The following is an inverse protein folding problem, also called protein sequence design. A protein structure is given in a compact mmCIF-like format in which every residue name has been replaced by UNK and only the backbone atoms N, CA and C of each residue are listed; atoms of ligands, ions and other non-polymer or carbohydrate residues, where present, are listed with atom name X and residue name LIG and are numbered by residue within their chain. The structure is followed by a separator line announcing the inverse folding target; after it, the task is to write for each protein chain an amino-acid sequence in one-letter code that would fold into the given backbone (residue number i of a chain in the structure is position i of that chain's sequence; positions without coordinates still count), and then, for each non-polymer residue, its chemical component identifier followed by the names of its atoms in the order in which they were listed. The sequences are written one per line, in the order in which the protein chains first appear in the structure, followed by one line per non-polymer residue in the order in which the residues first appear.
data_IF_459846264340
#
_entry.id   IF_459846264340
#
_cell.length_a   1.000
_cell.length_b   1.000
_cell.length_c   1.000
_cell.angle_alpha   90.00
_cell.angle_beta   90.00
_cell.angle_gamma   90.00
#
_symmetry.space_group_name_H-M   'P 1'
#
loop_
_entity.id
_entity.type
_entity.pdbx_description
1 polymer ?
#
# COMPACT_ATOMS: atom_id res chain seq x y z
N UNK A 1 -7.00 31.59 12.28
CA UNK A 1 -7.50 32.79 11.78
C UNK A 1 -8.98 31.74 11.60
N UNK A 2 -10.08 31.78 13.01
CA UNK A 2 -11.48 30.90 12.53
C UNK A 2 -12.07 31.35 11.10
N UNK A 3 -12.42 30.60 10.22
CA UNK A 3 -13.72 30.23 9.51
C UNK A 3 -14.99 31.06 10.13
N UNK A 4 -15.44 31.99 9.80
CA UNK A 4 -16.93 32.61 9.97
C UNK A 4 -17.66 31.55 9.26
N UNK A 5 -18.30 31.46 9.97
CA UNK A 5 -19.61 30.33 9.54
C UNK A 5 -20.20 31.14 8.48
N UNK A 6 -20.45 31.02 6.84
CA UNK A 6 -21.26 31.49 6.09
C UNK A 6 -22.76 31.73 6.43
N UNK A 7 -23.44 32.99 6.38
CA UNK A 7 -24.96 33.33 6.89
C UNK A 7 -25.57 32.61 6.13
N UNK A 8 -26.85 31.98 6.26
CA UNK A 8 -28.06 31.26 5.26
C UNK A 8 -28.20 32.71 4.03
N UNK A 9 -28.29 33.84 4.49
CA UNK A 9 -28.18 34.48 3.23
C UNK A 9 -27.39 34.31 2.33
N UNK A 10 -25.77 34.74 2.74
CA UNK A 10 -24.91 33.53 1.99
C UNK A 10 -25.16 32.45 1.10
N UNK A 11 -25.43 32.00 1.68
CA UNK A 11 -25.70 30.89 1.06
C UNK A 11 -27.06 30.45 -0.03
N UNK A 12 -27.73 31.48 0.24
CA UNK A 12 -29.06 31.90 -0.70
C UNK A 12 -28.55 32.71 -2.00
N UNK A 13 -27.56 33.65 -1.62
CA UNK A 13 -27.00 35.21 -2.41
C UNK A 13 -25.90 33.26 -3.61
N UNK A 14 -25.13 32.63 -2.79
CA UNK A 14 -24.51 31.51 -3.85
C UNK A 14 -25.24 30.41 -4.37
N UNK A 15 -26.48 30.28 -4.02
CA UNK A 15 -27.42 29.76 -5.08
C UNK A 15 -28.03 30.12 -5.88
N UNK A 16 -27.79 31.58 -5.73
CA UNK A 16 -28.94 32.66 -6.72
C UNK A 16 -27.70 32.51 -8.05
N UNK A 17 -26.52 32.60 -7.53
CA UNK A 17 -25.19 32.91 -8.44
C UNK A 17 -25.37 31.77 -9.39
N UNK A 18 -25.11 30.81 -8.82
CA UNK A 18 -25.05 29.50 -9.49
C UNK A 18 -26.40 29.38 -10.69
N UNK A 19 -27.04 29.70 -9.93
CA UNK A 19 -28.61 29.20 -11.02
C UNK A 19 -28.72 30.01 -12.12
N UNK A 20 -27.94 31.51 -11.86
CA UNK A 20 -27.85 32.31 -13.10
C UNK A 20 -26.53 32.06 -14.21
N UNK A 21 -25.79 31.65 -13.02
CA UNK A 21 -24.84 30.78 -14.50
C UNK A 21 -24.85 29.94 -14.89
N UNK A 22 -25.72 29.24 -14.82
CA UNK A 22 -25.78 27.94 -15.90
C UNK A 22 -27.12 28.63 -17.07
N UNK A 23 -27.89 29.40 -16.53
CA UNK A 23 -28.57 29.84 -17.56
C UNK A 23 -27.95 30.77 -18.32
N UNK A 24 -26.99 31.45 -18.03
CA UNK A 24 -25.91 32.34 -18.99
C UNK A 24 -25.75 31.58 -19.86
N UNK A 25 -24.89 32.51 -21.31
CA UNK A 25 -24.62 32.20 -22.60
C UNK A 25 -23.37 31.00 -22.11
N UNK A 26 -23.49 29.91 -23.16
CA UNK A 26 -22.50 29.18 -22.87
C UNK A 26 -22.25 28.27 -21.83
N UNK A 27 -23.79 28.45 -21.01
CA UNK A 27 -23.86 27.87 -19.65
C UNK A 27 -22.49 28.40 -18.52
N UNK A 28 -22.55 29.79 -19.02
CA UNK A 28 -21.34 30.10 -18.20
C UNK A 28 -20.07 30.29 -18.72
N UNK A 29 -19.48 29.22 -19.47
CA UNK A 29 -18.28 29.81 -20.55
C UNK A 29 -18.10 30.59 -21.06
N UNK A 30 -18.83 31.51 -21.60
CA UNK A 30 -18.49 32.24 -22.29
C UNK A 30 -18.88 33.43 -22.08
N UNK A 31 -19.03 33.84 -20.36
CA UNK A 31 -18.95 34.51 -19.34
C UNK A 31 -17.11 35.12 -19.71
N UNK A 32 -17.23 36.48 -20.03
CA UNK A 32 -15.73 37.18 -19.77
C UNK A 32 -15.67 37.62 -18.45
N UNK A 33 -15.01 38.58 -18.41
CA UNK A 33 -14.60 38.54 -16.39
C UNK A 33 -15.43 39.82 -16.05
N UNK A 34 -15.64 41.04 -17.02
CA UNK A 34 -16.64 42.02 -16.82
C UNK A 34 -17.88 41.06 -16.57
N UNK A 35 -18.48 40.62 -17.71
CA UNK A 35 -20.16 40.07 -17.76
C UNK A 35 -20.31 38.94 -16.64
N UNK A 36 -19.08 38.25 -15.88
CA UNK A 36 -19.13 37.13 -14.67
C UNK A 36 -18.90 38.33 -13.67
N UNK A 37 -18.17 39.49 -13.43
CA UNK A 37 -18.31 40.24 -11.89
C UNK A 37 -19.56 40.61 -12.01
N UNK A 38 -20.33 41.61 -12.86
CA UNK A 38 -21.57 41.79 -13.25
C UNK A 38 -22.75 40.84 -12.92
N UNK A 39 -22.72 39.43 -13.34
CA UNK A 39 -23.77 38.64 -12.81
C UNK A 39 -23.72 38.44 -10.92
N UNK A 40 -22.34 38.53 -11.11
CA UNK A 40 -22.00 38.11 -9.03
C UNK A 40 -22.67 39.63 -8.44
N UNK A 41 -22.24 40.14 -9.06
CA UNK A 41 -23.01 41.81 -8.27
C UNK A 41 -24.32 41.53 -8.38
N UNK A 42 -24.79 41.13 -9.49
CA UNK A 42 -26.50 41.37 -9.30
C UNK A 42 -27.13 40.32 -8.30
N UNK A 43 -26.61 39.42 -8.83
CA UNK A 43 -26.86 37.87 -7.79
C UNK A 43 -26.37 37.96 -6.53
N UNK A 44 -25.52 38.08 -6.17
CA UNK A 44 -25.07 38.20 -4.80
C UNK A 44 -24.15 39.36 -4.32
N UNK A 45 -24.60 40.58 -4.01
CA UNK A 45 -23.97 41.36 -3.80
C UNK A 45 -23.03 41.54 -2.22
N UNK A 46 -23.50 40.96 -1.93
CA UNK A 46 -22.67 40.54 -0.19
C UNK A 46 -21.43 39.93 -0.86
N UNK A 47 -21.68 38.66 -1.91
CA UNK A 47 -20.49 37.81 -1.96
C UNK A 47 -19.77 38.47 -2.99
N UNK A 48 -20.15 39.72 -3.79
CA UNK A 48 -19.21 40.07 -5.26
C UNK A 48 -18.30 41.34 -3.76
N UNK A 49 -19.14 42.22 -3.02
CA UNK A 49 -18.41 42.66 -2.17
C UNK A 49 -17.23 42.63 -1.49
N UNK A 50 -17.48 40.78 -0.78
CA UNK A 50 -16.01 40.32 -0.55
C UNK A 50 -15.36 39.90 -1.27
N UNK A 51 -15.16 39.60 -2.12
CA UNK A 51 -14.48 39.04 -3.47
C UNK A 51 -13.79 40.60 -4.16
N UNK A 52 -14.27 41.76 -4.12
CA UNK A 52 -13.62 42.77 -4.37
C UNK A 52 -13.01 43.72 -3.80
N UNK A 53 -12.88 43.14 -2.30
CA UNK A 53 -12.43 44.44 -0.99
C UNK A 53 -11.16 43.94 -1.09
N UNK A 54 -10.13 43.16 -1.51
CA UNK A 54 -9.11 43.32 -1.52
C UNK A 54 -8.19 44.22 -2.86
N UNK A 55 -9.47 44.78 -3.55
CA UNK A 55 -9.23 45.33 -4.31
C UNK A 55 -9.03 44.89 -5.80
N UNK A 56 -9.27 45.19 -7.07
CA UNK A 56 -9.24 44.61 -8.55
C UNK A 56 -10.42 44.62 -9.42
N UNK A 57 -11.57 44.82 -8.62
CA UNK A 57 -12.79 45.08 -9.39
C UNK A 57 -13.53 43.78 -9.83
N UNK A 58 -13.54 44.20 -11.14
CA UNK A 58 -14.14 43.29 -12.29
C UNK A 58 -13.33 41.91 -12.40
N UNK A 59 -11.99 42.35 -12.33
CA UNK A 59 -10.69 41.96 -12.44
C UNK A 59 -10.02 41.03 -11.32
N UNK A 60 -10.73 40.79 -10.31
CA UNK A 60 -10.59 40.54 -8.80
C UNK A 60 -10.21 38.99 -9.31
N UNK A 61 -8.60 38.36 -8.42
CA UNK A 61 -8.44 36.96 -8.66
C UNK A 61 -9.57 36.02 -7.55
N UNK A 62 -9.84 36.60 -6.81
CA UNK A 62 -11.16 36.13 -5.91
C UNK A 62 -12.58 35.97 -6.83
N UNK A 63 -13.14 36.58 -7.88
CA UNK A 63 -13.75 36.49 -8.61
C UNK A 63 -13.27 35.38 -9.76
N UNK A 64 -11.90 35.86 -10.44
CA UNK A 64 -11.79 34.48 -11.06
C UNK A 64 -11.97 32.88 -10.85
N UNK A 65 -11.12 32.86 -9.54
CA UNK A 65 -10.97 31.68 -8.41
C UNK A 65 -12.58 30.88 -8.41
N UNK A 66 -13.73 31.95 -7.94
CA UNK A 66 -14.92 31.83 -7.82
C UNK A 66 -15.66 31.36 -9.33
N UNK A 67 -15.17 31.89 -10.30
CA UNK A 67 -15.89 31.55 -11.58
C UNK A 67 -15.45 29.98 -11.92
N UNK A 68 -14.39 30.07 -11.52
CA UNK A 68 -14.05 28.03 -11.71
C UNK A 68 -14.31 27.03 -11.08
N UNK A 69 -14.98 27.88 -9.73
CA UNK A 69 -15.74 26.92 -8.75
C UNK A 69 -17.05 26.53 -9.06
N UNK A 70 -17.54 27.67 -10.18
CA UNK A 70 -18.76 27.38 -11.12
C UNK A 70 -19.00 26.47 -12.03
N UNK A 71 -17.67 26.44 -12.60
CA UNK A 71 -17.83 26.20 -14.09
C UNK A 71 -17.69 24.31 -13.59
N UNK A 72 -16.55 24.06 -12.53
CA UNK A 72 -16.35 22.63 -11.57
C UNK A 72 -17.60 21.80 -11.20
N UNK A 73 -18.73 22.95 -10.17
CA UNK A 73 -19.78 22.74 -10.19
C UNK A 73 -20.85 21.97 -10.89
N UNK A 74 -20.77 22.58 -11.73
CA UNK A 74 -21.67 22.39 -13.20
C UNK A 74 -21.31 21.38 -14.02
N UNK A 75 -20.03 20.98 -13.99
CA UNK A 75 -19.67 20.09 -14.72
C UNK A 75 -19.77 18.58 -13.77
N UNK A 76 -19.94 18.63 -12.63
CA UNK A 76 -19.94 17.76 -11.58
C UNK A 76 -21.26 17.22 -11.90
N UNK A 77 -22.74 18.34 -11.83
CA UNK A 77 -23.38 18.19 -11.83
C UNK A 77 -24.26 17.28 -13.19
N UNK A 78 -23.80 18.14 -14.03
CA UNK A 78 -23.97 17.22 -15.64
C UNK A 78 -23.10 15.85 -15.40
N UNK A 79 -22.29 15.56 -15.24
CA UNK A 79 -21.67 14.29 -15.14
C UNK A 79 -22.98 13.43 -13.81
N UNK A 80 -23.17 13.55 -13.26
CA UNK A 80 -24.26 13.31 -12.25
C UNK A 80 -25.48 12.68 -13.21
N UNK A 81 -26.35 13.92 -13.63
CA UNK A 81 -27.32 13.53 -14.17
C UNK A 81 -27.47 13.25 -15.87
N UNK A 82 -26.49 12.80 -16.14
CA UNK A 82 -26.23 12.21 -17.68
C UNK A 82 -26.86 10.63 -17.64
N UNK A 83 -27.90 9.97 -18.24
CA UNK A 83 -28.21 8.64 -18.17
C UNK A 83 -26.53 7.83 -18.04
N UNK A 84 -26.32 7.16 -16.78
CA UNK A 84 -25.25 6.24 -16.74
C UNK A 84 -25.27 4.89 -17.90
N UNK A 85 -24.69 4.97 -19.23
CA UNK A 85 -24.55 4.24 -19.63
C UNK A 85 -23.79 3.15 -19.25
N UNK A 86 -24.74 2.13 -19.13
CA UNK A 86 -23.72 0.97 -18.12
C UNK A 86 -23.10 -0.06 -19.18
N UNK A 87 -23.78 0.17 -20.34
CA UNK A 87 -23.38 -1.30 -21.83
C UNK A 87 -21.77 0.04 -22.43
N UNK A 88 -21.90 1.26 -21.92
CA UNK A 88 -20.38 1.66 -22.24
C UNK A 88 -19.62 1.61 -21.01
N UNK A 89 -20.23 1.47 -19.60
CA UNK A 89 -19.44 1.63 -18.75
C UNK A 89 -18.41 0.33 -18.66
N UNK A 90 -19.59 -0.88 -18.74
CA UNK A 90 -19.51 -2.56 -19.07
C UNK A 90 -18.40 -2.38 -20.07
N UNK A 91 -18.70 -2.01 -21.30
CA UNK A 91 -17.65 -2.02 -22.17
C UNK A 91 -16.15 -1.25 -22.30
N UNK A 92 -16.27 -0.31 -21.52
CA UNK A 92 -14.91 0.28 -21.11
C UNK A 92 -14.57 -0.07 -19.98
N UNK A 93 -15.34 -0.69 -19.05
CA UNK A 93 -14.92 -1.62 -17.84
C UNK A 93 -14.27 -3.02 -18.56
N UNK A 94 -14.86 -3.48 -19.69
CA UNK A 94 -14.40 -4.65 -20.68
C UNK A 94 -13.26 -4.44 -21.18
N UNK A 95 -13.34 -3.09 -22.08
CA UNK A 95 -11.91 -2.40 -22.49
C UNK A 95 -10.92 -2.30 -21.59
N UNK A 96 -10.97 -1.51 -20.36
CA UNK A 96 -10.10 -1.35 -19.18
C UNK A 96 -9.55 -3.45 -19.26
N UNK A 97 -10.63 -4.26 -19.05
CA UNK A 97 -10.08 -5.53 -18.76
C UNK A 97 -9.42 -6.29 -19.80
N UNK A 98 -9.74 -5.74 -21.00
CA UNK A 98 -9.33 -6.14 -22.22
C UNK A 98 -7.85 -4.80 -23.12
N UNK A 99 -8.17 -4.31 -22.13
CA UNK A 99 -6.29 -3.28 -22.21
C UNK A 99 -5.60 -4.57 -22.15
N UNK A 100 -4.50 -4.69 -23.07
CA UNK A 100 -3.64 -6.11 -22.45
C UNK A 100 -2.65 -5.20 -21.67
N UNK A 101 -3.25 -4.36 -20.65
CA UNK A 101 -1.66 -4.69 -19.52
C UNK A 101 -1.83 -6.14 -19.29
N UNK A 102 -0.18 -6.68 -19.99
CA UNK A 102 0.39 -7.66 -19.89
C UNK A 102 -0.45 -8.64 -18.53
N UNK A 103 -0.87 -10.34 -19.25
CA UNK A 103 -0.72 -11.04 -18.27
C UNK A 103 -0.18 -10.97 -16.94
N UNK A 104 -0.67 -10.95 -15.77
CA UNK A 104 0.47 -10.75 -14.80
C UNK A 104 1.01 -9.25 -14.59
N UNK A 105 -0.34 -8.67 -13.87
CA UNK A 105 0.60 -7.65 -12.95
C UNK A 105 1.03 -8.01 -11.71
N UNK A 106 2.04 -7.97 -11.74
CA UNK A 106 3.50 -8.62 -10.84
C UNK A 106 2.94 -7.69 -9.68
N UNK A 107 2.72 -8.33 -8.23
CA UNK A 107 3.03 -7.11 -7.32
C UNK A 107 4.06 -6.38 -6.83
N UNK A 108 3.67 -5.33 -5.90
CA UNK A 108 4.49 -4.46 -5.87
C UNK A 108 6.25 -6.12 -5.19
N UNK A 109 6.22 -6.47 -5.10
CA UNK A 109 7.00 -7.91 -4.52
C UNK A 109 7.16 -8.03 -5.98
N UNK A 110 6.74 -8.78 -6.55
CA UNK A 110 7.25 -9.15 -8.38
C UNK A 110 7.52 -8.14 -9.09
N UNK A 111 7.19 -6.88 -8.97
CA UNK A 111 7.79 -6.04 -9.94
C UNK A 111 8.88 -5.50 -9.41
N UNK A 112 9.56 -5.79 -8.20
CA UNK A 112 10.73 -5.89 -7.48
C UNK A 112 11.84 -6.70 -8.14
N UNK A 113 11.16 -8.21 -8.29
CA UNK A 113 12.04 -9.23 -8.52
C UNK A 113 11.79 -8.72 -9.91
N UNK A 114 11.12 -9.10 -10.96
CA UNK A 114 11.01 -8.30 -12.42
C UNK A 114 11.93 -7.12 -12.90
N UNK A 115 11.66 -6.48 -11.92
CA UNK A 115 12.15 -5.09 -12.18
C UNK A 115 13.77 -4.90 -12.67
N UNK A 116 14.30 -5.89 -12.77
CA UNK A 116 15.91 -5.79 -13.13
C UNK A 116 16.60 -4.53 -14.04
N UNK A 117 16.23 -3.80 -14.56
CA UNK A 117 16.06 -2.41 -15.16
C UNK A 117 16.82 -1.96 -14.80
N UNK A 118 17.22 -1.47 -13.29
CA UNK A 118 18.51 -0.76 -12.60
C UNK A 118 19.02 -1.42 -11.46
N UNK A 119 19.52 -3.37 -11.26
CA UNK A 119 19.59 -4.24 -10.56
C UNK A 119 19.44 -3.47 -9.23
N UNK A 120 18.13 -3.74 -8.46
CA UNK A 120 17.96 -2.94 -7.60
C UNK A 120 17.58 -4.28 -6.33
N UNK A 121 18.80 -4.66 -5.63
CA UNK A 121 18.30 -5.25 -4.71
C UNK A 121 17.21 -5.18 -3.56
N UNK A 122 16.26 -5.31 -4.10
CA UNK A 122 15.02 -4.40 -3.48
C UNK A 122 15.32 -4.98 -2.31
N UNK A 123 14.81 -6.26 -2.21
CA UNK A 123 13.98 -7.09 -1.34
C UNK A 123 15.03 -7.57 0.09
N UNK A 124 15.00 -7.22 1.33
CA UNK A 124 15.84 -7.49 2.53
C UNK A 124 15.07 -8.44 2.75
N UNK A 125 15.75 -9.77 3.32
CA UNK A 125 15.51 -10.82 4.24
C UNK A 125 16.30 -10.97 5.55
N UNK A 126 14.84 -11.43 6.13
CA UNK A 126 15.57 -11.77 8.00
C UNK A 126 16.03 -12.67 8.32
N UNK A 127 17.24 -12.99 8.39
CA UNK A 127 17.47 -14.35 8.72
C UNK A 127 16.88 -15.00 9.93
N UNK A 128 16.24 -16.09 10.56
CA UNK A 128 15.33 -16.37 11.89
C UNK A 128 15.44 -17.81 11.87
N UNK A 129 15.45 -18.24 13.08
CA UNK A 129 15.06 -19.82 13.50
C UNK A 129 14.13 -20.05 14.25
N UNK A 130 13.30 -21.03 14.04
CA UNK A 130 12.15 -21.58 14.25
C UNK A 130 12.42 -22.92 14.56
N UNK A 131 12.29 -23.73 15.95
CA UNK A 131 12.46 -25.38 15.80
C UNK A 131 14.20 -25.37 15.86
N UNK A 132 14.97 -24.71 15.90
CA UNK A 132 16.81 -24.94 15.31
C UNK A 132 16.19 -25.07 13.49
N UNK A 133 15.23 -24.80 13.19
CA UNK A 133 15.43 -24.91 11.46
C UNK A 133 15.24 -22.99 11.31
N UNK A 134 16.42 -23.25 10.39
CA UNK A 134 16.71 -21.63 9.60
C UNK A 134 15.58 -21.63 8.89
N UNK A 135 15.06 -20.20 8.34
CA UNK A 135 14.15 -19.46 8.20
C UNK A 135 14.82 -18.47 6.79
N UNK A 136 14.21 -18.12 6.01
CA UNK A 136 14.40 -17.00 5.91
C UNK A 136 13.46 -15.79 5.22
N UNK A 137 13.04 -14.77 6.40
CA UNK A 137 11.91 -14.21 6.16
C UNK A 137 11.53 -12.82 5.15
N UNK A 138 10.90 -12.76 4.47
CA UNK A 138 10.95 -11.17 3.61
C UNK A 138 10.64 -10.40 4.43
N UNK A 139 11.39 -9.15 4.74
CA UNK A 139 10.65 -7.86 5.38
C UNK A 139 10.15 -6.95 4.43
N UNK A 140 8.51 -7.13 5.18
CA UNK A 140 7.22 -7.10 4.36
C UNK A 140 6.45 -5.92 5.44
N UNK A 141 6.70 -4.29 5.17
CA UNK A 141 5.63 -3.46 6.05
C UNK A 141 4.63 -3.13 5.16
N UNK A 142 4.53 -3.75 3.88
CA UNK A 142 2.95 -3.69 3.08
C UNK A 142 2.02 -4.50 3.61
N UNK A 143 2.56 -5.67 4.34
CA UNK A 143 1.84 -6.71 4.84
C UNK A 143 1.34 -6.60 6.48
N UNK A 144 0.31 -6.86 6.46
CA UNK A 144 -0.76 -6.67 7.33
C UNK A 144 -0.45 -7.27 8.68
N UNK A 145 0.17 -8.94 8.19
CA UNK A 145 0.30 -10.34 9.10
C UNK A 145 1.40 -10.65 8.63
N UNK A 146 1.93 -11.26 9.30
CA UNK A 146 3.00 -12.51 9.12
C UNK A 146 2.58 -13.43 8.84
N UNK A 147 3.14 -14.11 7.77
CA UNK A 147 2.91 -15.77 6.87
C UNK A 147 3.88 -16.57 6.80
N UNK A 148 4.10 -17.81 6.73
CA UNK A 148 4.64 -19.33 6.86
C UNK A 148 4.48 -19.80 5.14
N UNK A 149 5.27 -20.23 4.76
CA UNK A 149 5.22 -21.10 4.02
C UNK A 149 5.01 -22.37 4.44
N UNK A 150 4.05 -23.52 3.85
CA UNK A 150 3.84 -24.51 4.18
C UNK A 150 4.99 -25.67 4.12
N UNK A 151 6.00 -25.25 3.39
CA UNK A 151 7.44 -26.27 3.34
C UNK A 151 7.83 -26.20 4.42
N UNK A 152 8.10 -24.40 4.71
CA UNK A 152 8.93 -24.52 6.00
C UNK A 152 7.96 -24.41 7.38
N UNK A 153 6.66 -24.70 7.50
CA UNK A 153 5.92 -25.18 8.72
C UNK A 153 5.87 -26.64 8.86
N UNK A 154 6.34 -27.45 7.37
CA UNK A 154 6.40 -28.67 8.15
C UNK A 154 7.57 -28.93 8.14
N UNK A 155 8.92 -28.35 7.74
CA UNK A 155 10.30 -28.06 7.91
C UNK A 155 10.46 -27.69 9.42
N UNK A 156 10.20 -26.87 9.99
CA UNK A 156 9.93 -26.31 11.12
C UNK A 156 9.38 -27.18 12.49
N UNK A 157 8.60 -28.54 12.22
CA UNK A 157 7.50 -29.00 12.57
C UNK A 157 6.45 -28.61 13.04
N UNK A 158 6.02 -27.42 12.82
CA UNK A 158 4.61 -26.93 13.11
C UNK A 158 3.42 -27.20 12.86
N UNK A 159 3.56 -28.63 11.87
CA UNK A 159 2.27 -29.13 11.35
C UNK A 159 0.90 -29.26 12.11
N UNK A 160 1.55 -29.82 13.31
CA UNK A 160 0.36 -29.58 14.05
C UNK A 160 -0.37 -28.77 15.06
N UNK A 161 0.73 -27.86 14.59
CA UNK A 161 -0.13 -26.21 15.51
C UNK A 161 -0.87 -25.78 14.32
N UNK A 162 -0.80 -26.23 12.91
CA UNK A 162 -1.95 -25.43 11.97
C UNK A 162 -3.37 -25.56 12.53
N UNK A 163 -4.18 -24.13 12.59
CA UNK A 163 -5.61 -24.48 12.90
C UNK A 163 -5.92 -24.06 11.43
N UNK A 164 -6.40 -25.38 10.63
CA UNK A 164 -7.19 -25.30 9.44
C UNK A 164 -8.12 -24.38 9.18
N UNK A 165 -9.24 -24.24 10.58
CA UNK A 165 -10.38 -23.81 10.69
C UNK A 165 -10.04 -22.03 10.47
N UNK A 166 -8.91 -21.84 10.80
CA UNK A 166 -8.53 -19.95 10.25
C UNK A 166 -8.14 -20.09 8.77
N UNK A 167 -9.10 -20.57 7.65
CA UNK A 167 -9.00 -20.66 6.30
C UNK A 167 -9.39 -18.94 6.07
N UNK A 168 -8.24 -17.79 5.54
CA UNK A 168 -8.77 -16.57 5.30
C UNK A 168 -8.16 -16.42 3.68
N UNK A 169 -9.36 -15.95 2.96
CA UNK A 169 -8.81 -15.24 1.38
C UNK A 169 -7.16 -14.31 1.83
N UNK A 170 -6.26 -14.52 1.59
CA UNK A 170 -5.08 -13.58 1.34
C UNK A 170 -5.27 -12.54 -0.37
N UNK A 171 -5.05 -11.87 0.26
CA UNK A 171 -5.05 -11.28 -1.07
C UNK A 171 -3.65 -10.64 -1.31
N UNK A 172 -2.74 -10.17 -1.90
CA UNK A 172 -1.38 -9.52 -2.03
C UNK A 172 0.07 -10.40 -2.75
N UNK A 173 -0.20 -11.68 -3.47
CA UNK A 173 0.62 -12.39 -3.98
C UNK A 173 0.17 -13.16 -5.49
N UNK A 174 -0.06 -11.58 -6.03
CA UNK A 174 -0.74 -12.14 -7.84
C UNK A 174 -1.94 -12.30 -7.79
N UNK A 175 -2.75 -12.28 -6.92
CA UNK A 175 -4.26 -12.76 -6.60
C UNK A 175 -4.86 -13.18 -5.39
N UNK A 176 -5.71 -13.84 -5.10
CA UNK A 176 -6.62 -13.69 -3.75
C UNK A 176 -6.06 -15.36 -3.79
N UNK A 177 -5.22 -15.87 -2.95
CA UNK A 177 -4.92 -17.27 -2.33
C UNK A 177 -5.72 -17.85 -1.07
N UNK A 178 -6.23 -18.93 -1.24
CA UNK A 178 -6.66 -19.24 0.41
C UNK A 178 -5.44 -19.95 1.49
N UNK A 179 -5.34 -19.43 2.31
CA UNK A 179 -4.76 -19.58 3.41
C UNK A 179 -5.23 -21.13 3.72
N UNK A 180 -4.11 -21.77 4.36
CA UNK A 180 -4.10 -22.86 4.48
C UNK A 180 -4.56 -23.35 6.11
N UNK A 181 -4.30 -22.48 6.50
CA UNK A 181 -4.68 -22.00 8.48
C UNK A 181 -3.79 -21.32 8.91
N UNK A 182 -3.89 -21.13 10.16
CA UNK A 182 -2.82 -20.37 11.33
C UNK A 182 -2.11 -21.16 11.95
N UNK A 183 -0.59 -20.71 12.56
CA UNK A 183 -0.34 -21.14 13.34
C UNK A 183 -0.62 -19.99 14.60
N UNK A 184 -1.20 -20.06 15.33
CA UNK A 184 -1.61 -18.85 16.43
C UNK A 184 -0.23 -18.57 17.56
N UNK A 185 0.91 -19.17 17.87
CA UNK A 185 1.61 -18.92 18.36
C UNK A 185 2.95 -20.44 17.56
N UNK A 186 4.08 -19.55 17.95
CA UNK A 186 5.42 -19.89 17.88
C UNK A 186 6.66 -19.65 18.72
N UNK A 187 7.76 -20.35 18.96
CA UNK A 187 9.32 -18.98 19.27
C UNK A 187 9.89 -19.01 17.66
N UNK A 188 9.96 -18.00 17.68
CA UNK A 188 10.93 -17.51 17.14
C UNK A 188 12.75 -16.79 17.13
N UNK A 189 13.30 -17.19 16.94
CA UNK A 189 14.44 -16.89 17.58
C UNK A 189 15.24 -15.56 15.88
N UNK A 190 15.28 -14.30 16.50
CA UNK A 190 15.94 -13.30 15.94
C UNK A 190 17.42 -12.83 16.35
N UNK A 191 18.34 -13.07 16.07
CA UNK A 191 19.33 -11.94 16.46
C UNK A 191 20.05 -12.63 17.99
N UNK A 192 19.94 -14.19 17.98
CA UNK A 192 19.76 -14.68 19.00
C UNK A 192 18.83 -14.63 20.14
N UNK A 193 17.70 -13.98 20.14
CA UNK A 193 16.86 -13.41 20.97
C UNK A 193 15.62 -14.21 20.91
N UNK A 194 14.62 -14.79 22.17
CA UNK A 194 13.14 -15.52 21.57
C UNK A 194 12.26 -14.22 21.54
N UNK A 195 11.50 -14.29 19.86
CA UNK A 195 10.10 -13.52 20.29
C UNK A 195 8.91 -14.65 19.96
N UNK A 196 7.94 -14.37 20.32
CA UNK A 196 6.63 -14.87 20.50
C UNK A 196 6.00 -14.42 18.80
N UNK A 197 5.75 -15.64 18.47
CA UNK A 197 5.58 -14.78 16.39
C UNK A 197 3.83 -15.76 15.92
N UNK A 198 3.05 -15.11 15.18
CA UNK A 198 2.06 -16.18 14.85
C UNK A 198 2.27 -15.56 13.39
N UNK A 199 1.68 -17.00 12.25
CA UNK A 199 1.70 -16.90 10.99
C UNK A 199 0.56 -17.54 10.68
N UNK A 200 0.34 -16.78 9.46
CA UNK A 200 -0.97 -17.32 8.42
C UNK A 200 0.33 -18.54 7.56
N UNK A 201 -0.57 -19.52 7.35
CA UNK A 201 0.51 -20.55 6.72
C UNK A 201 -0.39 -20.67 5.33
N UNK A 202 0.74 -20.13 4.50
CA UNK A 202 0.32 -19.94 2.59
C UNK A 202 0.85 -20.71 2.05
N UNK A 203 0.46 -21.64 0.97
CA UNK A 203 1.19 -21.47 -0.14
C UNK A 203 2.00 -20.55 -1.27
N UNK A 204 2.97 -20.58 -0.78
CA UNK A 204 3.74 -19.22 -1.71
C UNK A 204 4.55 -19.97 -3.15
N UNK A 205 4.51 -18.86 -4.05
CA UNK A 205 4.90 -19.63 -5.06
C UNK A 205 6.05 -19.91 -5.27
N UNK A 206 6.64 -21.05 -6.56
CA UNK A 206 7.96 -21.89 -6.31
C UNK A 206 9.06 -21.49 -6.65
N UNK A 207 9.31 -19.96 -7.07
CA UNK A 207 9.75 -19.27 -8.09
C UNK A 207 9.96 -18.02 -6.91
N UNK A 208 10.05 -18.24 -5.56
CA UNK A 208 10.44 -16.90 -4.72
C UNK A 208 12.05 -17.21 -3.59
N UNK A 209 12.48 -16.26 -3.23
CA UNK A 209 13.53 -16.43 -2.73
C UNK A 209 13.52 -16.61 -0.81
N UNK A 210 12.54 -16.46 -0.64
CA UNK A 210 11.88 -16.59 1.04
C UNK A 210 11.07 -17.61 1.36
N UNK A 211 10.93 -17.65 2.81
CA UNK A 211 10.24 -19.01 3.18
C UNK A 211 8.54 -18.17 4.50
N UNK A 212 9.14 -16.96 4.55
CA UNK A 212 8.30 -16.62 5.39
C UNK A 212 8.20 -15.06 5.12
N UNK A 213 6.85 -14.20 5.43
CA UNK A 213 6.65 -12.81 5.45
C UNK A 213 6.60 -12.30 7.10
N UNK A 214 7.61 -11.20 7.36
CA UNK A 214 7.12 -11.10 8.05
C UNK A 214 6.98 -9.13 8.39
N UNK A 215 5.42 -9.55 8.56
CA UNK A 215 4.79 -8.33 8.47
C UNK A 215 4.47 -7.07 9.51
N UNK A 216 3.78 -6.00 9.22
CA UNK A 216 3.38 -5.27 10.66
C UNK A 216 3.14 -5.47 11.99
N UNK A 217 2.02 -6.77 11.61
CA UNK A 217 1.77 -7.14 13.05
C UNK A 217 3.02 -7.57 14.11
N UNK A 218 3.73 -7.91 13.45
CA UNK A 218 4.79 -8.94 14.33
C UNK A 218 5.75 -7.36 14.50
N UNK A 219 6.48 -6.28 13.19
CA UNK A 219 7.11 -5.15 13.14
C UNK A 219 6.55 -4.48 14.64
N UNK A 220 5.81 -4.10 14.42
CA UNK A 220 5.14 -2.98 15.49
C UNK A 220 5.04 -3.62 16.66
N UNK A 221 4.62 -5.03 17.26
CA UNK A 221 4.97 -5.74 18.29
C UNK A 221 6.21 -5.60 18.94
N UNK A 222 7.34 -5.65 17.77
CA UNK A 222 9.05 -5.77 18.28
C UNK A 222 9.35 -4.27 18.34
N UNK A 223 8.33 -3.30 17.96
CA UNK A 223 8.79 -1.75 18.20
C UNK A 223 10.11 -2.02 16.48
N UNK A 224 10.12 -2.23 15.98
CA UNK A 224 11.10 -2.47 15.15
C UNK A 224 11.57 -0.84 14.60
N UNK A 225 13.30 -1.33 14.40
CA UNK A 225 13.69 -0.29 13.62
C UNK A 225 14.76 -0.70 12.33
N UNK A 226 13.83 -0.24 11.61
CA UNK A 226 14.87 -0.59 9.53
C UNK A 226 15.75 0.24 9.49
N UNK A 227 17.17 0.39 9.61
CA UNK A 227 18.34 0.79 9.29
C UNK A 227 18.24 0.54 7.71
N UNK A 228 17.57 1.58 6.95
CA UNK A 228 17.85 1.05 5.17
C UNK A 228 19.65 1.48 4.87
N UNK A 229 20.03 2.02 5.28
CA UNK A 229 21.36 2.99 4.85
C UNK A 229 22.66 1.65 5.33
N UNK A 230 22.38 1.11 6.91
CA UNK A 230 23.22 0.08 7.46
C UNK A 230 22.94 -1.28 7.00
N UNK A 231 21.52 -1.50 6.86
CA UNK A 231 21.07 -2.99 6.05
C UNK A 231 20.70 -3.36 7.59
N UNK A 232 20.27 -3.04 8.82
CA UNK A 232 20.05 -3.73 9.91
C UNK A 232 18.54 -3.76 10.43
N UNK A 233 18.27 -4.66 10.98
CA UNK A 233 16.78 -4.69 11.12
C UNK A 233 17.22 -4.97 13.52
N UNK A 234 16.67 -3.75 13.85
CA UNK A 234 16.30 -3.71 15.30
C UNK A 234 14.97 -4.17 15.99
N UNK A 235 14.92 -5.16 16.93
CA UNK A 235 13.68 -5.66 17.24
C UNK A 235 13.62 -5.78 18.51
N UNK A 236 12.78 -5.38 19.59
CA UNK A 236 12.32 -5.41 21.03
C UNK A 236 11.92 -6.75 21.54
N UNK A 237 11.78 -7.45 22.02
CA UNK A 237 11.26 -8.36 22.86
C UNK A 237 10.30 -7.75 23.96
N UNK A 238 9.49 -8.43 24.22
CA UNK A 238 8.35 -8.17 25.02
C UNK A 238 8.73 -7.45 26.36
N UNK A 239 10.12 -8.03 27.13
CA UNK A 239 10.88 -7.78 28.13
C UNK A 239 11.94 -6.50 27.81
N UNK A 240 11.40 -5.66 26.46
CA UNK A 240 12.57 -5.06 26.49
C UNK A 240 13.97 -5.18 25.45
N UNK A 241 14.33 -6.75 26.16
CA UNK A 241 15.59 -7.21 25.20
C UNK A 241 16.05 -6.74 23.37
N UNK A 242 16.65 -6.17 23.12
CA UNK A 242 16.86 -5.84 22.09
C UNK A 242 17.72 -6.68 21.12
N UNK A 243 17.38 -7.34 19.81
CA UNK A 243 17.86 -8.01 18.81
C UNK A 243 18.04 -7.32 17.46
N UNK A 244 18.93 -7.39 17.39
CA UNK A 244 19.49 -6.66 15.64
C UNK A 244 20.44 -8.04 15.28
N UNK A 245 20.11 -7.44 13.53
CA UNK A 245 20.09 -8.13 12.44
C UNK A 245 20.42 -8.08 11.14
N UNK A 246 21.03 -8.45 10.62
CA UNK A 246 21.50 -7.77 9.44
C UNK A 246 20.84 -8.35 8.17
N UNK A 247 20.36 -7.64 7.83
CA UNK A 247 19.56 -7.78 6.37
C UNK A 247 20.31 -8.04 5.63
N UNK A 248 20.01 -9.63 5.07
CA UNK A 248 20.31 -10.47 3.50
C UNK A 248 19.47 -10.00 2.47
N UNK A 249 20.58 -9.78 1.13
CA UNK A 249 20.06 -9.96 0.20
C UNK A 249 19.87 -11.61 -0.47
N UNK A 250 19.23 -11.64 -1.32
CA UNK A 250 18.96 -13.12 -1.68
C UNK A 250 19.83 -13.94 -2.69
N UNK A 251 20.78 -13.24 -3.45
CA UNK A 251 21.88 -13.82 -3.85
C UNK A 251 22.97 -13.92 -2.48
N UNK A 252 23.08 -13.13 -1.75
CA UNK A 252 24.20 -13.41 -0.58
C UNK A 252 23.49 -15.01 0.02
N UNK A 253 22.31 -14.83 0.29
CA UNK A 253 21.70 -16.41 0.91
C UNK A 253 22.21 -17.74 -0.19
N UNK A 254 22.27 -17.32 -1.40
CA UNK A 254 22.72 -18.58 -2.10
C UNK A 254 24.17 -18.85 -2.06
N UNK A 255 25.09 -17.87 -1.55
CA UNK A 255 26.29 -18.06 -1.34
C UNK A 255 26.30 -19.11 0.24
N UNK A 256 25.72 -18.29 0.79
CA UNK A 256 25.90 -18.84 2.23
C UNK A 256 25.13 -20.20 2.39
N UNK A 257 24.24 -20.79 1.66
CA UNK A 257 23.63 -21.95 1.76
C UNK A 257 24.74 -22.91 0.90
N UNK A 258 25.14 -22.74 -0.21
CA UNK A 258 26.33 -23.23 -0.86
C UNK A 258 27.74 -23.62 -0.04
N UNK A 259 28.41 -22.36 1.03
CA UNK A 259 29.00 -22.70 2.12
C UNK A 259 28.55 -23.60 2.80
N UNK A 260 27.25 -23.60 3.57
CA UNK A 260 26.74 -24.91 4.70
C UNK A 260 26.43 -26.20 3.85
N UNK A 261 26.02 -26.03 2.43
CA UNK A 261 26.23 -27.34 2.18
C UNK A 261 27.37 -28.16 1.97
N UNK A 262 28.61 -27.47 1.62
CA UNK A 262 30.18 -27.65 1.57
C UNK A 262 30.24 -27.94 2.74
N UNK A 263 30.31 -27.48 4.24
CA UNK A 263 30.45 -27.71 5.55
C UNK A 263 29.76 -29.13 5.91
N UNK A 264 28.27 -29.16 5.37
CA UNK A 264 28.12 -29.95 5.95
C UNK A 264 28.44 -31.48 5.26
N UNK A 265 28.59 -31.62 4.05
CA UNK A 265 29.68 -32.48 3.33
C UNK A 265 30.68 -32.80 3.40
N UNK A 266 31.65 -31.48 4.01
CA UNK A 266 32.96 -31.81 4.55
C UNK A 266 33.00 -32.56 6.26
N UNK A 267 32.04 -32.32 6.98
CA UNK A 267 31.61 -33.02 8.12
C UNK A 267 31.07 -34.52 8.15
N UNK A 268 30.42 -34.69 7.44
CA UNK A 268 30.01 -35.92 7.03
C UNK A 268 31.38 -36.91 6.41
N UNK A 269 32.26 -36.00 5.41
CA UNK A 269 33.90 -37.14 5.26
C UNK A 269 34.64 -37.45 6.04
N UNK A 270 35.14 -35.75 7.18
CA UNK A 270 35.44 -36.50 8.09
C UNK A 270 35.48 -36.61 9.58
N UNK A 271 33.86 -37.51 9.24
CA UNK A 271 33.66 -38.59 10.26
C UNK A 271 33.64 -39.90 9.83
N UNK A 272 34.00 -40.51 8.90
CA UNK A 272 34.58 -41.86 8.83
C UNK A 272 35.51 -42.56 8.69
N UNK A 273 36.43 -41.91 9.18
CA UNK A 273 37.86 -42.35 9.38
C UNK A 273 38.52 -42.60 10.91
N UNK A 274 37.28 -43.37 11.42
CA UNK A 274 37.19 -43.79 12.88
C UNK A 274 36.73 -44.89 13.10
N UNK A 275 37.13 -46.47 12.41
CA UNK A 275 37.17 -47.76 13.19
C UNK A 275 38.02 -48.63 12.31
#
# INVERSE_FOLDING_TARGET
MGAAASTQAEHDELRAVFERFKTSPGNGDDLDAAAFAQLVREAAPTVHSKMTAAGGGDASPALAAFRTQLVGARNKLAAQAAPRDDAAVKARAAAIRQHDWAADVPTNLQKGLIAGMLRSQALRLVPLEINSVRVLALLDTGAERSALGVEATDRCGLGELVDDSFTRRVGGFGGATDGCGRVHYCEMIVGGVPFRAAFDVLRFPANVEFEAIIGLDFLVRGRASIAIAEGTLTLHNHDGTPASVELLFPRENDALEAGREAAAVASVKGGGGAS
#
